data_IF_551472746349
#
_entry.id   IF_551472746349
#
_cell.length_a   1.000
_cell.length_b   1.000
_cell.length_c   1.000
_cell.angle_alpha   90.00
_cell.angle_beta   90.00
_cell.angle_gamma   90.00
#
_symmetry.space_group_name_H-M   'P 1'
#
loop_
_entity.id
_entity.type
_entity.pdbx_description
1 polymer ?
#
# COMPACT_ATOMS: atom_id res chain seq x y z
N UNK A 1 5.23 -2.15 -30.22
CA UNK A 1 5.19 -1.41 -29.39
C UNK A 1 4.44 -0.20 -29.18
N UNK A 2 3.67 -0.05 -28.44
CA UNK A 2 2.42 0.75 -27.96
C UNK A 2 2.44 1.91 -26.50
N UNK A 3 2.36 2.84 -26.76
CA UNK A 3 2.83 3.87 -25.60
C UNK A 3 1.20 3.30 -24.80
N UNK A 4 1.35 3.70 -23.43
CA UNK A 4 0.07 2.84 -22.76
C UNK A 4 -0.96 4.21 -22.56
N UNK A 5 -1.55 5.08 -22.78
CA UNK A 5 -3.03 5.45 -22.81
C UNK A 5 -3.94 4.90 -21.70
N UNK A 6 -3.25 5.16 -20.41
CA UNK A 6 -4.75 4.86 -19.39
C UNK A 6 -4.33 6.06 -18.71
N UNK A 7 -6.64 6.33 -18.13
CA UNK A 7 -6.48 8.02 -17.70
C UNK A 7 -6.00 8.01 -16.81
N UNK A 8 -6.42 9.38 -16.45
CA UNK A 8 -5.66 10.49 -15.59
C UNK A 8 -4.23 10.51 -15.41
N UNK A 9 -3.69 11.60 -16.22
CA UNK A 9 -2.30 12.14 -15.85
C UNK A 9 -1.10 11.28 -15.34
N UNK A 10 -0.01 10.98 -16.53
CA UNK A 10 1.24 10.25 -16.07
C UNK A 10 1.76 11.14 -14.41
N UNK A 11 1.48 10.00 -13.19
CA UNK A 11 2.14 10.41 -12.43
C UNK A 11 3.53 9.68 -12.73
N UNK A 12 4.44 10.25 -12.88
CA UNK A 12 5.74 9.76 -13.13
C UNK A 12 5.68 9.11 -11.99
N UNK A 13 6.04 8.01 -11.79
CA UNK A 13 6.95 7.32 -10.25
C UNK A 13 8.47 7.66 -11.18
N UNK A 14 8.69 8.32 -10.41
CA UNK A 14 10.23 9.01 -10.95
C UNK A 14 11.23 7.61 -10.88
N UNK A 15 12.28 7.14 -11.40
CA UNK A 15 12.88 5.90 -11.88
C UNK A 15 12.29 5.17 -11.37
N UNK A 16 11.54 4.46 -10.57
CA UNK A 16 10.99 3.27 -9.99
C UNK A 16 10.14 2.81 -11.05
N UNK A 17 10.37 2.80 -12.18
CA UNK A 17 9.64 2.26 -13.76
C UNK A 17 9.57 0.82 -12.84
N UNK A 18 11.17 0.43 -12.77
CA UNK A 18 11.43 -1.05 -12.51
C UNK A 18 10.71 -1.72 -11.17
N UNK A 19 11.03 -1.50 -10.26
CA UNK A 19 9.69 -1.93 -8.86
C UNK A 19 8.63 -2.09 -9.51
N UNK A 20 8.03 -0.84 -9.84
CA UNK A 20 5.98 -1.02 -10.41
C UNK A 20 6.08 -2.12 -11.65
N UNK A 21 6.78 -2.19 -12.45
CA UNK A 21 7.46 -2.79 -13.69
C UNK A 21 6.95 -4.54 -13.57
N UNK A 22 8.16 -4.40 -12.35
CA UNK A 22 8.36 -6.05 -11.92
C UNK A 22 7.13 -6.94 -10.95
N UNK A 23 6.60 -5.62 -10.13
CA UNK A 23 5.18 -5.95 -9.63
C UNK A 23 4.34 -6.29 -11.05
N UNK A 24 4.17 -6.01 -11.72
CA UNK A 24 3.21 -6.61 -12.48
C UNK A 24 3.46 -8.00 -13.50
N UNK A 25 4.92 -7.46 -13.77
CA UNK A 25 5.47 -8.98 -14.26
C UNK A 25 5.19 -10.55 -13.52
N UNK A 26 5.44 -10.29 -12.29
CA UNK A 26 5.30 -11.28 -11.29
C UNK A 26 3.93 -11.98 -10.90
N UNK A 27 2.55 -11.02 -11.59
CA UNK A 27 1.09 -10.57 -11.26
C UNK A 27 0.86 -10.16 -10.03
N UNK A 28 1.04 -9.15 -9.80
CA UNK A 28 1.02 -8.56 -8.88
C UNK A 28 0.05 -7.26 -9.47
N UNK A 29 -0.86 -6.64 -8.17
CA UNK A 29 -1.61 -5.38 -8.63
C UNK A 29 -0.92 -4.53 -7.67
N UNK A 30 -0.88 -3.17 -8.05
CA UNK A 30 -0.86 -2.19 -7.47
C UNK A 30 -2.16 -1.47 -6.52
N UNK A 31 -2.16 -1.23 -5.24
CA UNK A 31 -3.20 -1.23 -4.45
C UNK A 31 -3.00 0.69 -3.79
N UNK A 32 -2.10 1.06 -4.44
CA UNK A 32 -1.66 3.29 -3.85
C UNK A 32 -3.10 3.66 -4.59
N UNK A 33 -3.65 4.21 -3.94
CA UNK A 33 -4.82 5.46 -4.56
C UNK A 33 -4.25 6.37 -3.59
N UNK A 34 -4.78 7.94 -4.51
CA UNK A 34 -5.42 9.24 -3.71
C UNK A 34 -3.78 10.17 -4.51
N UNK A 35 -3.67 10.97 -3.37
CA UNK A 35 -2.93 11.57 -3.87
C UNK A 35 -1.76 12.46 -2.78
N UNK A 36 -1.76 11.47 -1.27
CA UNK A 36 -1.36 11.74 -0.26
C UNK A 36 -0.16 11.22 -0.47
N UNK A 37 1.37 12.15 -0.75
CA UNK A 37 2.84 11.56 -0.54
C UNK A 37 2.99 10.39 0.51
N UNK A 38 3.45 9.39 0.35
CA UNK A 38 4.00 8.20 1.43
C UNK A 38 5.42 8.82 1.88
N UNK A 39 5.98 10.14 1.48
CA UNK A 39 7.39 10.59 2.12
C UNK A 39 7.44 12.08 1.97
N UNK A 40 7.44 12.64 2.94
CA UNK A 40 7.69 14.28 3.02
C UNK A 40 8.97 14.87 4.14
N UNK A 41 9.58 14.85 3.52
CA UNK A 41 11.04 15.26 3.83
C UNK A 41 11.11 16.90 3.82
N UNK A 42 11.23 17.44 4.88
CA UNK A 42 12.14 18.55 5.02
C UNK A 42 13.28 18.93 4.56
N UNK A 43 14.04 19.16 3.94
CA UNK A 43 15.43 19.62 3.38
C UNK A 43 15.72 20.97 2.84
N UNK A 44 16.46 21.66 4.20
CA UNK A 44 16.46 23.07 4.55
C UNK A 44 15.21 23.71 4.24
N UNK A 45 14.81 25.17 3.45
CA UNK A 45 13.55 25.54 3.57
C UNK A 45 12.97 24.99 2.38
N UNK A 46 12.86 23.85 2.27
CA UNK A 46 12.01 22.87 0.87
C UNK A 46 11.17 21.64 1.78
N UNK A 47 9.95 21.57 1.53
CA UNK A 47 9.20 20.58 1.87
C UNK A 47 9.40 20.02 0.59
N UNK A 48 9.97 18.51 0.16
CA UNK A 48 10.19 17.62 -0.80
C UNK A 48 9.02 16.27 -0.22
N UNK A 49 8.31 15.75 -1.43
CA UNK A 49 6.92 15.36 -1.47
C UNK A 49 7.37 14.01 -2.45
N UNK A 50 7.02 12.76 -1.87
CA UNK A 50 7.53 11.53 -3.10
C UNK A 50 6.09 10.49 -2.62
N UNK A 51 5.99 9.87 -3.88
CA UNK A 51 5.45 8.38 -3.75
C UNK A 51 6.54 7.12 -3.13
N UNK A 52 6.96 7.09 -2.03
CA UNK A 52 8.01 5.82 -2.35
C UNK A 52 7.43 4.15 -1.54
N UNK A 53 6.56 3.94 -0.84
CA UNK A 53 6.11 3.05 -0.55
C UNK A 53 4.74 2.58 -1.94
N UNK A 54 4.80 1.46 -2.22
CA UNK A 54 3.86 0.49 -3.07
C UNK A 54 3.59 -0.40 -2.12
N UNK A 55 2.29 -0.38 -2.47
CA UNK A 55 1.57 -1.87 -1.45
C UNK A 55 0.69 -1.96 -3.04
N UNK A 56 1.03 -3.38 -3.41
CA UNK A 56 0.63 -4.52 -4.16
C UNK A 56 -0.02 -5.96 -3.50
N UNK A 57 -0.81 -6.30 -4.38
CA UNK A 57 -1.33 -7.98 -3.97
C UNK A 57 -1.52 -8.64 -5.22
N UNK A 58 -2.06 -9.91 -5.10
CA UNK A 58 -1.63 -11.05 -6.18
C UNK A 58 -3.53 -10.58 -6.05
N UNK A 59 -3.77 -10.99 -7.57
CA UNK A 59 -5.25 -11.13 -7.49
C UNK A 59 -6.79 -11.70 -6.68
N UNK A 60 -6.30 -12.58 -5.97
CA UNK A 60 -7.00 -13.08 -4.94
C UNK A 60 -7.23 -12.10 -3.51
N UNK A 61 -6.73 -11.29 -3.66
CA UNK A 61 -6.96 -10.11 -2.23
C UNK A 61 -7.10 -8.40 -2.93
N UNK A 62 -7.48 -8.78 -4.45
CA UNK A 62 -7.92 -7.52 -5.43
C UNK A 62 -9.26 -6.69 -4.63
N UNK A 63 -10.17 -7.73 -4.54
CA UNK A 63 -11.55 -7.21 -4.38
C UNK A 63 -11.72 -6.79 -2.68
N UNK A 64 -10.91 -7.63 -2.03
CA UNK A 64 -10.98 -7.79 -0.69
C UNK A 64 -10.10 -6.40 0.29
N UNK A 65 -9.09 -5.60 -0.34
CA UNK A 65 -8.19 -4.90 -0.03
C UNK A 65 -9.34 -3.88 -0.21
N UNK A 66 -9.08 -2.91 0.55
CA UNK A 66 -9.95 -1.41 0.65
C UNK A 66 -9.68 -0.26 1.56
N UNK A 67 -9.94 0.69 1.28
CA UNK A 67 -9.68 2.04 2.00
C UNK A 67 -8.23 2.22 1.73
N UNK A 68 -7.63 2.09 0.88
CA UNK A 68 -5.81 2.50 0.73
C UNK A 68 -5.83 3.93 0.61
N UNK A 69 -4.96 4.25 1.95
CA UNK A 69 -4.77 5.49 1.85
C UNK A 69 -3.65 6.06 2.69
N UNK A 70 -2.60 6.39 2.26
CA UNK A 70 -1.48 7.62 3.04
C UNK A 70 -2.32 8.45 4.32
N UNK A 71 -1.42 8.57 5.02
CA UNK A 71 -2.25 8.79 6.50
C UNK A 71 -1.07 10.14 7.12
N UNK A 72 -1.08 10.90 7.10
CA UNK A 72 -0.07 11.99 7.92
C UNK A 72 -0.63 11.93 9.51
N UNK A 73 1.01 12.24 10.19
CA UNK A 73 0.92 12.65 11.62
C UNK A 73 0.06 11.46 12.65
N UNK A 74 0.30 10.44 11.93
CA UNK A 74 0.46 9.00 12.42
C UNK A 74 1.67 8.78 13.40
N UNK A 75 3.01 8.93 12.61
CA UNK A 75 4.24 8.78 12.94
C UNK A 75 4.81 9.89 12.49
N UNK A 76 5.98 10.16 13.75
CA UNK A 76 7.20 11.29 13.65
C UNK A 76 8.15 11.49 12.81
N UNK A 77 7.89 10.39 11.67
CA UNK A 77 8.89 10.58 10.74
C UNK A 77 8.60 11.47 9.40
N UNK A 78 9.15 11.15 8.94
CA UNK A 78 9.33 11.83 6.59
C UNK A 78 8.54 10.42 6.50
N UNK A 79 8.05 9.31 6.82
CA UNK A 79 7.14 8.85 6.18
C UNK A 79 6.10 8.68 6.86
N UNK A 80 4.86 9.31 5.72
CA UNK A 80 3.21 8.93 6.00
C UNK A 80 3.11 7.57 6.02
N UNK A 81 2.18 7.05 7.21
CA UNK A 81 1.55 5.58 7.48
C UNK A 81 1.21 5.16 6.00
N UNK A 82 0.94 4.04 5.91
CA UNK A 82 -0.14 3.77 4.67
C UNK A 82 -1.17 2.49 5.27
N UNK A 83 -2.52 2.73 5.47
CA UNK A 83 -3.54 1.80 5.39
C UNK A 83 -4.46 1.62 4.69
N UNK A 84 -4.94 0.42 5.10
CA UNK A 84 -5.69 -0.39 4.03
C UNK A 84 -6.41 -1.42 4.86
N UNK A 85 -7.72 -1.84 5.00
CA UNK A 85 -8.32 -2.87 5.15
C UNK A 85 -8.32 -3.78 4.69
N UNK A 86 -8.56 -5.21 5.14
CA UNK A 86 -8.70 -6.38 4.69
C UNK A 86 -9.46 -7.20 4.52
N UNK A 87 -10.91 -7.43 3.92
CA UNK A 87 -11.67 -8.03 4.08
C UNK A 87 -11.55 -9.71 4.55
N UNK A 88 -11.57 -10.32 5.61
CA UNK A 88 -11.28 -11.61 5.84
C UNK A 88 -12.47 -12.31 6.02
N UNK A 89 -12.83 -13.61 5.04
CA UNK A 89 -13.67 -14.38 5.17
C UNK A 89 -13.88 -15.85 5.67
N UNK A 90 -14.50 -15.81 6.99
CA UNK A 90 -14.12 -17.30 7.59
C UNK A 90 -14.96 -16.84 9.01
N UNK A 91 -15.37 -17.95 9.65
CA UNK A 91 -15.27 -18.00 10.81
C UNK A 91 -14.03 -17.64 12.35
N UNK A 92 -14.23 -16.74 12.44
CA UNK A 92 -13.39 -16.62 13.63
C UNK A 92 -14.02 -17.40 14.58
N UNK A 93 -13.32 -18.69 14.62
CA UNK A 93 -13.44 -19.83 15.77
C UNK A 93 -11.98 -19.25 16.82
N UNK A 94 -13.06 -18.77 17.85
CA UNK A 94 -11.98 -18.47 18.84
C UNK A 94 -11.30 -19.39 19.74
N UNK A 95 -10.14 -19.40 19.66
CA UNK A 95 -9.81 -20.54 20.10
C UNK A 95 -9.51 -21.26 21.17
N UNK A 96 -9.92 -23.01 21.84
CA UNK A 96 -10.78 -23.10 22.43
C UNK A 96 -9.31 -22.61 23.74
N UNK A 97 -9.71 -21.95 24.26
CA UNK A 97 -8.64 -22.02 25.69
C UNK A 97 -9.51 -22.79 26.53
N UNK A 98 -9.37 -24.44 26.19
CA UNK A 98 -8.76 -25.45 27.44
C UNK A 98 -7.83 -26.02 27.53
N UNK A 99 -7.23 -25.02 28.54
CA UNK A 99 -6.27 -25.85 29.89
C UNK A 99 -7.03 -26.29 30.67
N UNK A 100 -7.13 -28.06 30.52
CA UNK A 100 -7.63 -28.70 31.09
C UNK A 100 -6.18 -28.39 32.45
N UNK A 101 -6.37 -27.84 33.05
CA UNK A 101 -6.03 -27.99 34.68
C UNK A 101 -6.54 -29.52 35.19
N UNK A 102 -5.33 -30.60 34.97
CA UNK A 102 -5.78 -31.45 36.06
C UNK A 102 -5.35 -31.84 37.27
N UNK A 103 -6.18 -31.76 37.72
CA UNK A 103 -5.88 -31.41 39.63
C UNK A 103 -7.10 -32.47 39.57
#
# INVERSE_FOLDING_TARGET
MHPFKGGSEGKAFGNSTACVSHTYYVGLHVLNEGNTPTLEVFRGHRLLKSVMDVTACSSALMDKAKEWQAVRDVISLDHNAVTFAVQVEGRFDPWPLSLSLGL
#
